data_IF_997174817089
#
_entry.id   IF_997174817089
#
_cell.length_a   1.000
_cell.length_b   1.000
_cell.length_c   1.000
_cell.angle_alpha   90.00
_cell.angle_beta   90.00
_cell.angle_gamma   90.00
#
_symmetry.space_group_name_H-M   'P 1'
#
loop_
_entity.id
_entity.type
_entity.pdbx_description
1 polymer ?
#
# COMPACT_ATOMS: atom_id res chain seq x y z
N UNK A 1 -17.15 28.45 -33.18
CA UNK A 1 -16.30 28.78 -31.73
C UNK A 1 -16.43 27.09 -31.55
N UNK A 2 -15.51 26.77 -31.42
CA UNK A 2 -15.16 25.16 -31.26
C UNK A 2 -15.02 24.86 -29.99
N UNK A 3 -15.74 24.03 -28.98
CA UNK A 3 -16.17 23.68 -27.59
C UNK A 3 -14.67 23.25 -26.92
N UNK A 4 -14.08 23.09 -25.93
CA UNK A 4 -12.70 22.90 -25.71
C UNK A 4 -13.10 21.39 -25.43
N UNK A 5 -12.82 20.04 -26.07
CA UNK A 5 -12.60 18.67 -25.96
C UNK A 5 -12.34 18.54 -24.52
N UNK A 6 -12.97 18.51 -23.51
CA UNK A 6 -12.78 17.77 -21.85
C UNK A 6 -11.99 16.43 -22.03
N UNK A 7 -10.95 16.72 -21.44
CA UNK A 7 -9.82 15.16 -21.13
C UNK A 7 -10.59 14.05 -20.55
N UNK A 8 -10.87 12.96 -20.96
CA UNK A 8 -11.79 11.52 -20.90
C UNK A 8 -11.53 11.59 -19.53
N UNK A 9 -12.87 11.63 -18.39
CA UNK A 9 -12.62 10.90 -17.44
C UNK A 9 -12.02 10.11 -17.22
N UNK A 10 -10.59 9.94 -16.49
CA UNK A 10 -10.01 8.32 -16.14
C UNK A 10 -10.73 7.30 -15.59
N UNK A 11 -11.78 7.72 -15.07
CA UNK A 11 -12.69 6.95 -13.73
C UNK A 11 -14.18 6.62 -14.89
N UNK A 12 -14.33 7.36 -15.82
CA UNK A 12 -15.57 6.76 -16.36
C UNK A 12 -16.02 5.82 -17.02
N UNK A 13 -15.00 4.78 -16.89
CA UNK A 13 -15.04 3.15 -17.05
C UNK A 13 -16.22 2.63 -15.92
N UNK A 14 -15.97 3.56 -14.54
CA UNK A 14 -16.10 2.76 -13.63
C UNK A 14 -18.00 3.28 -13.20
N UNK A 15 -18.44 4.48 -14.06
CA UNK A 15 -19.83 4.98 -14.23
C UNK A 15 -20.67 4.12 -15.00
N UNK A 16 -20.39 3.39 -16.26
CA UNK A 16 -21.34 2.48 -17.00
C UNK A 16 -21.64 1.24 -16.49
N UNK A 17 -21.06 0.55 -15.81
CA UNK A 17 -21.77 -0.61 -15.33
C UNK A 17 -22.59 -0.81 -14.24
N UNK A 18 -23.81 -1.00 -14.42
CA UNK A 18 -24.65 -1.37 -13.82
C UNK A 18 -25.02 -2.78 -13.50
N UNK A 19 -24.69 -3.27 -12.61
CA UNK A 19 -24.50 -4.22 -12.50
C UNK A 19 -25.91 -4.94 -12.64
N UNK A 20 -26.40 -5.75 -13.51
CA UNK A 20 -27.52 -6.31 -13.71
C UNK A 20 -27.37 -7.88 -13.21
N UNK A 21 -27.80 -8.49 -11.93
CA UNK A 21 -27.59 -9.26 -11.26
C UNK A 21 -28.68 -10.32 -12.28
N UNK A 22 -28.19 -11.71 -13.06
CA UNK A 22 -29.18 -12.07 -13.15
C UNK A 22 -29.08 -13.56 -12.44
N UNK A 23 -29.93 -14.15 -11.88
CA UNK A 23 -30.65 -15.29 -10.99
C UNK A 23 -29.50 -16.23 -11.63
N UNK A 24 -28.60 -17.08 -10.98
CA UNK A 24 -27.88 -18.61 -11.64
C UNK A 24 -28.65 -19.55 -11.07
N UNK A 25 -29.32 -20.25 -12.40
CA UNK A 25 -30.34 -21.78 -12.26
C UNK A 25 -30.01 -22.43 -11.26
N UNK A 26 -30.04 -22.89 -10.18
CA UNK A 26 -29.95 -23.91 -9.17
C UNK A 26 -29.96 -25.42 -10.25
N UNK A 27 -29.04 -25.55 -9.88
CA UNK A 27 -28.18 -27.32 -10.21
C UNK A 27 -29.38 -28.26 -9.44
N UNK A 28 -29.87 -29.55 -9.95
CA UNK A 28 -30.77 -30.08 -9.35
C UNK A 28 -29.83 -31.10 -8.42
N UNK A 29 -30.24 -30.77 -7.49
CA UNK A 29 -29.43 -31.71 -6.08
C UNK A 29 -29.49 -33.23 -6.23
N UNK A 30 -28.13 -33.92 -6.39
CA UNK A 30 -27.96 -35.03 -6.63
C UNK A 30 -26.79 -35.48 -6.98
N UNK A 31 -25.56 -35.29 -7.21
CA UNK A 31 -24.42 -36.28 -7.49
C UNK A 31 -23.31 -35.94 -6.41
N UNK A 32 -22.56 -36.57 -5.56
CA UNK A 32 -21.29 -36.59 -4.59
C UNK A 32 -20.86 -36.74 -5.37
N UNK A 33 -19.50 -35.68 -5.38
CA UNK A 33 -18.33 -35.79 -6.58
C UNK A 33 -17.14 -36.52 -5.55
N UNK A 34 -16.73 -37.07 -6.37
CA UNK A 34 -15.43 -37.54 -5.45
C UNK A 34 -14.30 -37.30 -5.00
N UNK A 35 -13.72 -37.05 -4.11
CA UNK A 35 -12.67 -36.33 -3.23
C UNK A 35 -11.87 -36.05 -4.57
N UNK A 36 -11.42 -34.97 -4.89
CA UNK A 36 -10.21 -34.34 -5.29
C UNK A 36 -9.27 -34.53 -4.94
N UNK A 37 -7.43 -35.13 -5.75
CA UNK A 37 -6.86 -35.40 -5.47
C UNK A 37 -6.48 -34.03 -4.32
N UNK A 38 -5.42 -33.69 -2.73
CA UNK A 38 -5.02 -32.98 -2.56
C UNK A 38 -3.61 -32.04 -3.31
N UNK A 39 -4.29 -31.01 -4.11
CA UNK A 39 -3.43 -29.98 -4.86
C UNK A 39 -2.04 -29.38 -3.81
N UNK A 40 -1.08 -29.68 -3.27
CA UNK A 40 0.05 -29.23 -2.60
C UNK A 40 -0.08 -27.22 -3.22
N UNK A 41 -0.18 -26.22 -1.97
CA UNK A 41 -0.53 -24.80 -2.69
C UNK A 41 0.57 -24.56 -3.29
N UNK A 42 0.89 -23.75 -4.28
CA UNK A 42 1.65 -23.40 -5.18
C UNK A 42 2.57 -22.21 -4.27
N UNK A 43 4.00 -22.67 -4.45
CA UNK A 43 4.92 -21.97 -3.48
C UNK A 43 4.54 -20.83 -4.02
N UNK A 44 4.27 -19.98 -2.66
CA UNK A 44 4.35 -18.46 -2.71
C UNK A 44 5.59 -17.85 -3.40
N UNK A 45 5.16 -17.12 -4.65
CA UNK A 45 5.58 -16.41 -5.33
C UNK A 45 6.02 -15.30 -4.23
N UNK A 46 7.61 -14.63 -4.75
CA UNK A 46 7.72 -13.11 -3.97
C UNK A 46 6.74 -12.13 -3.84
N UNK A 47 6.26 -11.86 -2.59
CA UNK A 47 5.23 -11.05 -2.16
C UNK A 47 6.25 -9.83 -2.80
N UNK A 48 5.70 -8.93 -4.22
CA UNK A 48 6.40 -7.87 -4.42
C UNK A 48 5.54 -6.79 -3.49
N UNK A 49 6.76 -6.38 -1.82
CA UNK A 49 6.72 -5.77 -1.21
C UNK A 49 6.43 -4.28 -1.86
N UNK A 50 5.05 -3.78 -2.28
CA UNK A 50 4.90 -2.30 -2.73
C UNK A 50 4.69 -1.82 -1.40
N UNK A 51 5.82 -1.42 -1.15
CA UNK A 51 5.99 -1.11 0.39
C UNK A 51 5.81 0.61 0.35
N UNK A 52 4.07 1.10 -0.02
CA UNK A 52 4.07 2.36 0.53
C UNK A 52 3.97 2.46 1.88
N UNK A 53 5.02 2.86 2.38
CA UNK A 53 5.45 3.33 3.62
C UNK A 53 3.86 3.87 3.92
N UNK A 54 3.13 3.58 4.94
CA UNK A 54 1.59 4.04 5.04
C UNK A 54 2.22 5.69 6.33
N UNK A 55 3.22 4.80 7.17
CA UNK A 55 3.74 5.48 8.20
C UNK A 55 4.78 7.44 7.34
N UNK A 56 5.07 6.97 6.27
CA UNK A 56 5.45 8.38 5.40
C UNK A 56 4.49 8.96 5.07
N UNK A 57 3.49 8.21 4.58
CA UNK A 57 2.18 9.40 4.07
C UNK A 57 1.80 9.73 5.01
N UNK A 58 1.78 9.25 6.16
CA UNK A 58 0.89 10.43 8.08
C UNK A 58 1.82 11.13 7.51
N UNK A 59 2.88 11.29 8.08
CA UNK A 59 4.02 12.35 8.37
C UNK A 59 3.47 13.76 7.52
N UNK A 60 3.32 13.71 5.92
CA UNK A 60 2.81 14.86 4.99
C UNK A 60 1.32 14.76 5.30
N UNK A 61 0.47 13.84 5.92
CA UNK A 61 -0.91 13.77 5.70
C UNK A 61 -1.92 13.94 6.67
N UNK A 62 -2.34 15.26 7.51
CA UNK A 62 -3.43 14.92 8.54
C UNK A 62 -4.25 14.58 8.33
N UNK A 63 -4.42 14.23 7.45
CA UNK A 63 -6.05 13.51 7.50
C UNK A 63 -6.03 12.12 7.61
N UNK A 64 -4.78 11.70 7.06
CA UNK A 64 -4.10 10.53 7.11
C UNK A 64 -3.38 10.00 8.46
N UNK A 65 -2.87 10.60 8.77
CA UNK A 65 -2.28 10.62 10.11
C UNK A 65 -3.37 10.61 11.59
N UNK A 66 -4.33 11.41 11.64
CA UNK A 66 -5.61 11.07 12.27
C UNK A 66 -5.97 9.80 11.88
N UNK A 67 -5.94 9.53 10.97
CA UNK A 67 -6.98 8.39 10.32
C UNK A 67 -6.10 6.48 10.71
N UNK A 68 -4.82 7.49 10.77
CA UNK A 68 -3.50 6.01 11.70
C UNK A 68 -4.11 4.84 12.58
N UNK A 69 -4.87 5.21 13.74
CA UNK A 69 -5.13 4.31 14.18
C UNK A 69 -6.03 3.45 13.81
N UNK A 70 -7.32 3.85 13.32
CA UNK A 70 -8.40 3.21 12.11
C UNK A 70 -7.86 2.31 11.29
N UNK A 71 -6.92 2.59 10.55
CA UNK A 71 -6.34 1.89 9.63
C UNK A 71 -5.48 0.53 10.15
N UNK A 72 -4.62 0.88 11.24
CA UNK A 72 -4.30 -0.40 12.09
C UNK A 72 -5.69 -1.00 12.69
N UNK A 73 -6.81 -0.87 12.98
CA UNK A 73 -7.97 -1.73 13.17
C UNK A 73 -8.23 -2.21 12.13
N UNK A 74 -8.62 -1.76 10.95
CA UNK A 74 -8.86 -2.39 9.96
C UNK A 74 -7.60 -3.58 9.35
N UNK A 75 -6.21 -3.39 9.08
CA UNK A 75 -5.40 -4.57 9.15
C UNK A 75 -5.69 -5.49 10.03
N UNK A 76 -5.78 -5.10 10.88
CA UNK A 76 -5.91 -6.12 12.73
C UNK A 76 -7.13 -7.14 12.47
N UNK A 77 -8.13 -5.95 12.30
CA UNK A 77 -9.60 -6.90 11.93
C UNK A 77 -9.51 -8.18 10.98
N UNK A 78 -8.75 -7.63 9.83
CA UNK A 78 -8.50 -8.86 8.89
C UNK A 78 -8.05 -9.94 8.89
N UNK A 79 -7.03 -10.01 10.27
CA UNK A 79 -6.25 -11.13 9.95
C UNK A 79 -6.74 -11.97 11.56
N UNK A 80 -8.48 -11.54 11.95
CA UNK A 80 -8.75 -11.80 13.29
C UNK A 80 -9.96 -12.90 13.30
N UNK A 81 -9.12 -14.16 13.44
CA UNK A 81 -9.61 -15.41 13.57
C UNK A 81 -10.61 -15.48 14.50
N UNK A 82 -10.70 -15.35 15.63
CA UNK A 82 -11.58 -15.24 16.98
C UNK A 82 -12.27 -14.29 17.25
N UNK A 83 -13.28 -14.47 17.49
CA UNK A 83 -14.42 -13.76 17.86
C UNK A 83 -13.99 -12.84 19.33
N UNK A 84 -14.46 -11.10 19.08
CA UNK A 84 -14.09 -10.45 20.19
C UNK A 84 -15.81 -10.46 20.67
N UNK A 85 -16.03 -10.28 21.92
CA UNK A 85 -17.42 -9.36 22.58
C UNK A 85 -17.74 -8.38 21.32
N UNK A 86 -18.70 -8.40 20.77
CA UNK A 86 -19.26 -7.77 19.68
C UNK A 86 -19.60 -6.46 20.31
N UNK A 87 -20.15 -6.25 21.53
CA UNK A 87 -20.86 -4.98 21.71
C UNK A 87 -19.56 -4.24 22.43
N UNK A 88 -18.79 -4.51 23.21
CA UNK A 88 -17.34 -4.16 23.19
C UNK A 88 -16.41 -3.47 21.63
N UNK A 89 -16.06 -4.75 21.30
CA UNK A 89 -15.89 -3.69 20.09
C UNK A 89 -16.62 -2.46 19.36
N UNK A 90 -17.54 -2.95 19.04
CA UNK A 90 -18.61 -1.75 18.26
C UNK A 90 -18.51 -0.76 19.41
N UNK A 91 -18.29 -0.76 20.85
CA UNK A 91 -18.06 0.55 21.38
C UNK A 91 -16.76 1.40 21.37
N UNK A 92 -15.30 0.18 20.78
CA UNK A 92 -14.44 0.88 20.97
C UNK A 92 -14.23 1.36 19.19
N UNK A 93 -14.95 0.48 18.71
CA UNK A 93 -14.55 1.31 17.07
C UNK A 93 -15.82 2.89 16.74
N UNK A 94 -16.66 2.64 17.66
CA UNK A 94 -17.20 4.07 17.60
C UNK A 94 -16.79 4.95 18.25
N UNK A 95 -15.72 4.70 19.52
CA UNK A 95 -15.24 5.80 19.83
C UNK A 95 -14.36 6.16 19.20
N UNK A 96 -13.43 5.33 18.14
CA UNK A 96 -12.35 5.76 17.89
C UNK A 96 -12.43 6.43 16.45
N UNK A 97 -13.31 6.29 15.82
CA UNK A 97 -14.39 6.81 15.14
C UNK A 97 -14.35 8.64 15.30
N UNK A 98 -14.79 8.86 16.95
CA UNK A 98 -14.99 10.08 17.25
C UNK A 98 -13.78 10.92 17.48
N UNK A 99 -12.90 9.73 17.81
CA UNK A 99 -11.21 10.29 17.70
C UNK A 99 -10.63 11.30 16.86
N UNK A 100 -11.21 10.23 15.37
CA UNK A 100 -10.67 10.69 14.30
C UNK A 100 -11.04 11.68 13.79
N UNK A 101 -12.28 12.12 14.17
CA UNK A 101 -13.32 13.45 13.32
C UNK A 101 -12.63 14.36 14.82
N UNK A 102 -12.45 14.12 15.64
CA UNK A 102 -11.77 15.45 16.85
C UNK A 102 -10.38 15.80 16.21
N UNK A 103 -9.55 14.92 15.93
CA UNK A 103 -8.27 14.69 15.40
C UNK A 103 -8.13 15.73 14.42
N UNK A 104 -8.93 15.23 13.18
CA UNK A 104 -8.58 15.88 11.92
C UNK A 104 -9.42 17.14 11.69
N UNK A 105 -10.29 17.70 12.30
CA UNK A 105 -10.65 18.90 13.04
C UNK A 105 -10.17 19.99 13.56
N UNK A 106 -9.02 19.35 14.49
CA UNK A 106 -7.95 19.83 15.29
C UNK A 106 -6.67 20.15 13.97
N UNK A 107 -6.32 19.53 13.14
CA UNK A 107 -5.74 19.23 12.26
C UNK A 107 -6.04 20.24 11.03
N UNK A 108 -6.93 21.30 11.48
CA UNK A 108 -7.51 22.30 10.36
C UNK A 108 -8.00 21.63 9.28
N UNK A 109 -8.06 20.34 8.98
CA UNK A 109 -8.86 19.21 8.06
C UNK A 109 -10.13 19.79 7.78
N UNK A 110 -10.51 20.16 6.60
CA UNK A 110 -11.53 20.43 5.78
C UNK A 110 -13.21 19.85 6.21
N UNK A 111 -13.97 20.18 6.81
CA UNK A 111 -15.00 19.85 7.43
C UNK A 111 -15.74 18.17 6.21
N UNK A 112 -15.66 18.61 4.76
CA UNK A 112 -16.63 18.00 4.25
C UNK A 112 -15.11 16.92 3.46
N UNK A 113 -14.09 17.19 4.12
CA UNK A 113 -13.02 16.23 3.93
C UNK A 113 -13.44 14.98 5.31
N UNK A 114 -13.11 15.67 6.51
CA UNK A 114 -13.59 14.95 7.35
C UNK A 114 -14.93 13.77 7.27
N UNK A 115 -15.60 14.84 6.96
CA UNK A 115 -17.62 13.98 6.66
C UNK A 115 -17.10 12.47 5.35
N UNK A 116 -16.05 12.94 4.52
CA UNK A 116 -16.39 11.94 3.49
C UNK A 116 -14.85 10.83 4.05
N UNK A 117 -14.15 11.02 4.65
CA UNK A 117 -12.97 10.45 5.22
C UNK A 117 -14.02 9.47 6.49
N UNK A 118 -14.97 10.05 6.93
CA UNK A 118 -15.69 8.85 8.01
C UNK A 118 -16.17 8.08 7.12
N UNK A 119 -16.89 8.48 6.28
CA UNK A 119 -17.94 7.70 5.40
C UNK A 119 -16.61 6.17 4.84
N UNK A 120 -15.99 6.90 4.28
CA UNK A 120 -15.03 5.63 3.84
C UNK A 120 -14.35 4.85 5.12
N UNK A 121 -13.80 5.23 5.82
CA UNK A 121 -13.27 4.82 7.11
C UNK A 121 -14.52 3.48 7.80
N UNK A 122 -15.72 4.31 7.97
CA UNK A 122 -16.75 3.14 8.46
C UNK A 122 -16.96 2.09 7.71
N UNK A 123 -17.25 2.79 6.29
CA UNK A 123 -17.22 1.34 5.28
C UNK A 123 -16.14 -0.10 4.99
N UNK A 124 -15.16 0.84 5.19
CA UNK A 124 -13.85 -0.09 5.22
C UNK A 124 -13.65 -1.08 6.63
N UNK A 125 -13.96 -0.34 7.80
CA UNK A 125 -14.06 -1.04 9.21
C UNK A 125 -14.96 -1.96 8.83
N UNK A 126 -16.53 -1.63 8.50
CA UNK A 126 -17.73 -3.00 8.04
C UNK A 126 -17.10 -3.61 7.88
N UNK A 127 -16.62 -3.34 6.29
CA UNK A 127 -16.16 -4.61 5.97
C UNK A 127 -15.58 -5.34 6.47
N UNK A 128 -14.25 -4.97 7.17
CA UNK A 128 -13.24 -5.63 7.76
C UNK A 128 -13.64 -6.75 8.79
N UNK A 129 -14.58 -6.13 9.61
CA UNK A 129 -15.85 -7.04 10.07
C UNK A 129 -16.63 -7.88 9.28
N UNK A 130 -17.11 -7.22 8.50
CA UNK A 130 -18.18 -8.61 7.75
C UNK A 130 -17.29 -9.96 7.58
N UNK A 131 -16.12 -9.53 6.43
CA UNK A 131 -15.26 -10.26 6.07
C UNK A 131 -14.45 -11.24 7.26
N UNK A 132 -14.34 -11.05 8.46
CA UNK A 132 -14.14 -12.24 9.53
C UNK A 132 -15.08 -13.58 9.30
N UNK A 133 -14.50 -14.72 9.78
CA UNK A 133 -15.34 -16.05 10.29
C UNK A 133 -16.52 -15.34 10.67
N UNK A 134 -16.40 -14.93 12.21
CA UNK A 134 -17.33 -14.52 13.04
C UNK A 134 -18.17 -13.25 12.77
N UNK A 135 -18.39 -12.58 11.84
CA UNK A 135 -18.58 -11.47 11.15
C UNK A 135 -20.18 -11.19 11.02
N UNK A 136 -20.25 -12.15 9.94
CA UNK A 136 -22.19 -12.60 9.66
C UNK A 136 -22.65 -13.34 10.71
N UNK A 137 -22.05 -14.24 11.80
CA UNK A 137 -23.13 -14.59 12.63
C UNK A 137 -23.22 -13.68 13.89
N UNK A 138 -22.50 -12.94 13.95
CA UNK A 138 -22.43 -11.49 15.21
C UNK A 138 -24.01 -10.56 14.87
N UNK A 139 -24.27 -10.98 13.29
CA UNK A 139 -25.42 -9.63 13.01
C UNK A 139 -25.10 -8.25 13.36
N UNK A 140 -23.58 -7.97 12.47
CA UNK A 140 -22.73 -6.92 12.48
C UNK A 140 -23.42 -5.76 11.98
N UNK A 141 -23.96 -6.73 10.40
CA UNK A 141 -25.07 -5.66 9.46
C UNK A 141 -26.33 -4.98 10.28
N UNK A 142 -26.54 -5.16 11.00
CA UNK A 142 -27.49 -4.78 11.96
C UNK A 142 -27.07 -3.47 12.55
N UNK A 143 -26.22 -3.07 13.09
CA UNK A 143 -26.26 -2.38 13.45
C UNK A 143 -24.09 -1.88 13.30
N UNK A 144 -23.59 -1.80 12.02
CA UNK A 144 -23.06 -1.49 11.51
C UNK A 144 -22.51 -0.42 11.61
N UNK A 145 -21.32 0.91 11.58
CA UNK A 145 -20.35 2.26 11.57
C UNK A 145 -21.56 2.74 10.69
N UNK A 146 -21.50 2.60 9.33
CA UNK A 146 -21.72 3.06 8.73
C UNK A 146 -23.67 3.35 8.77
N UNK A 147 -24.68 2.47 9.49
CA UNK A 147 -25.60 2.73 9.81
C UNK A 147 -25.51 3.58 10.84
N UNK A 148 -25.02 3.70 12.29
CA UNK A 148 -24.60 4.29 12.99
C UNK A 148 -24.47 6.14 12.51
N UNK A 149 -23.08 6.15 11.92
CA UNK A 149 -22.67 7.67 11.55
C UNK A 149 -23.40 8.02 10.08
N UNK A 150 -24.07 7.66 9.13
CA UNK A 150 -24.68 7.77 8.16
C UNK A 150 -25.65 7.43 7.41
N UNK A 151 -26.26 6.31 8.51
CA UNK A 151 -27.95 6.04 7.85
C UNK A 151 -27.85 5.48 7.35
N UNK A 152 -26.82 4.52 6.48
CA UNK A 152 -26.70 3.60 5.38
C UNK A 152 -26.63 2.45 6.00
N UNK A 153 -26.80 1.55 4.95
CA UNK A 153 -26.17 0.08 5.29
C UNK A 153 -25.30 -0.66 4.11
N UNK A 154 -24.97 0.12 3.01
CA UNK A 154 -24.33 -0.21 2.20
C UNK A 154 -23.44 0.81 1.55
N UNK A 155 -22.20 0.88 1.68
CA UNK A 155 -21.26 1.86 1.35
C UNK A 155 -20.15 1.42 -0.22
N UNK A 156 -19.95 -0.03 -0.30
CA UNK A 156 -19.30 -0.13 -0.89
C UNK A 156 -19.15 0.15 -2.21
N UNK A 157 -20.16 0.56 -2.85
CA UNK A 157 -20.04 1.34 -4.25
C UNK A 157 -19.92 2.40 -4.07
N UNK A 158 -20.76 3.33 -3.66
CA UNK A 158 -20.54 4.70 -3.09
C UNK A 158 -19.23 4.99 -2.86
N UNK A 159 -18.49 4.74 -2.23
CA UNK A 159 -16.65 4.86 -2.00
C UNK A 159 -16.11 5.30 -3.69
N UNK A 160 -16.36 4.38 -4.43
CA UNK A 160 -15.37 4.55 -5.70
C UNK A 160 -16.39 5.41 -6.59
N UNK A 161 -17.61 5.62 -6.61
CA UNK A 161 -18.36 6.76 -6.98
C UNK A 161 -17.57 8.17 -6.29
N UNK A 162 -17.35 8.27 -4.85
CA UNK A 162 -17.02 9.31 -4.64
C UNK A 162 -15.17 9.22 -4.77
N UNK A 163 -14.19 8.55 -5.12
CA UNK A 163 -13.13 7.92 -5.42
C UNK A 163 -13.20 8.98 -6.71
N UNK A 164 -14.23 8.59 -7.90
CA UNK A 164 -14.45 8.73 -9.46
C UNK A 164 -14.46 10.46 -8.99
N UNK A 165 -14.87 11.09 -7.98
CA UNK A 165 -15.57 12.61 -7.96
C UNK A 165 -14.47 13.21 -7.31
N UNK A 166 -13.88 12.90 -6.35
CA UNK A 166 -12.90 13.46 -5.78
C UNK A 166 -11.35 13.02 -7.19
N UNK A 167 -11.15 12.58 -7.99
CA UNK A 167 -10.00 12.63 -9.38
C UNK A 167 -10.54 13.56 -9.95
N UNK A 168 -11.42 14.13 -9.77
CA UNK A 168 -11.66 15.00 -11.01
C UNK A 168 -10.65 16.38 -10.83
N UNK A 169 -10.64 16.70 -9.22
CA UNK A 169 -9.93 17.95 -8.70
C UNK A 169 -8.87 17.16 -8.00
N UNK A 170 -7.76 16.64 -8.25
CA UNK A 170 -6.92 16.02 -7.45
C UNK A 170 -6.00 16.83 -6.78
N UNK A 171 -5.73 18.09 -6.82
CA UNK A 171 -5.34 19.40 -6.20
C UNK A 171 -5.84 19.63 -5.06
N UNK A 172 -7.03 19.83 -5.25
CA UNK A 172 -8.19 20.50 -3.64
C UNK A 172 -8.01 18.92 -2.71
N UNK A 173 -8.18 17.96 -3.34
CA UNK A 173 -9.34 16.56 -2.63
C UNK A 173 -7.43 15.46 -2.31
N UNK A 174 -6.32 15.80 -2.57
CA UNK A 174 -5.47 14.85 -2.54
C UNK A 174 -5.25 14.56 -1.11
N UNK A 175 -5.72 14.92 -0.08
CA UNK A 175 -5.36 14.11 1.41
C UNK A 175 -6.24 13.33 1.49
N UNK A 176 -7.66 13.40 0.46
CA UNK A 176 -8.71 12.37 0.68
C UNK A 176 -8.26 11.10 -0.11
N UNK A 177 -7.86 11.70 -1.36
CA UNK A 177 -7.20 10.09 -2.30
C UNK A 177 -6.28 9.81 -2.02
N UNK A 178 -5.15 10.16 -0.44
CA UNK A 178 -4.10 9.88 -0.14
C UNK A 178 -4.60 8.26 0.88
N UNK A 179 -5.92 8.99 1.74
CA UNK A 179 -6.77 8.49 2.78
C UNK A 179 -7.75 6.91 1.77
N UNK A 180 -8.21 7.00 0.85
CA UNK A 180 -8.47 5.89 0.15
C UNK A 180 -7.46 5.25 -0.45
N UNK A 181 -6.19 5.67 -0.94
CA UNK A 181 -5.29 4.69 -1.43
C UNK A 181 -4.90 3.68 -0.55
N UNK A 182 -4.79 4.80 0.76
CA UNK A 182 -4.46 3.36 2.25
C UNK A 182 -5.12 1.82 2.62
N UNK A 183 -6.72 2.88 2.54
CA UNK A 183 -7.67 2.33 2.67
C UNK A 183 -7.77 0.85 1.25
N UNK A 184 -7.71 0.98 0.49
CA UNK A 184 -7.53 0.15 -0.81
C UNK A 184 -6.15 -0.83 -0.86
N UNK A 185 -5.16 -0.27 -0.34
CA UNK A 185 -4.15 -1.23 0.27
C UNK A 185 -4.13 -2.01 1.28
N UNK A 186 -5.07 -1.38 2.20
CA UNK A 186 -5.50 -2.76 3.16
C UNK A 186 -6.13 -3.76 3.06
N UNK A 187 -6.26 -3.79 1.56
CA UNK A 187 -7.39 -4.65 1.32
C UNK A 187 -8.71 -4.44 1.19
N UNK A 188 -9.71 -3.34 1.31
CA UNK A 188 -10.64 -2.86 1.40
C UNK A 188 -11.30 -3.15 -0.57
N UNK A 189 -11.82 -4.34 -0.55
CA UNK A 189 -12.76 -4.24 -1.60
C UNK A 189 -14.12 -3.89 -2.60
N UNK A 190 -15.13 -3.57 -1.87
CA UNK A 190 -16.46 -2.87 -2.16
C UNK A 190 -16.81 -3.82 -3.18
N UNK A 191 -17.46 -2.73 -4.02
CA UNK A 191 -18.34 -4.05 -4.82
C UNK A 191 -17.43 -4.63 -6.08
N UNK A 192 -15.97 -4.42 -6.17
CA UNK A 192 -15.21 -5.31 -6.97
C UNK A 192 -15.16 -6.85 -5.73
N UNK A 193 -15.52 -7.01 -4.73
CA UNK A 193 -15.57 -8.67 -4.38
C UNK A 193 -16.82 -9.26 -5.35
N UNK A 194 -17.87 -8.93 -5.43
CA UNK A 194 -18.92 -9.81 -6.08
C UNK A 194 -18.89 -9.52 -7.26
N UNK A 195 -17.97 -8.69 -8.41
CA UNK A 195 -18.07 -8.98 -9.64
C UNK A 195 -16.78 -9.65 -10.50
N UNK A 196 -16.73 -10.56 -11.15
CA UNK A 196 -16.50 -11.36 -12.06
C UNK A 196 -14.46 -10.86 -12.18
N UNK A 197 -13.69 -11.31 -12.13
CA UNK A 197 -12.62 -10.56 -12.25
C UNK A 197 -12.27 -9.27 -11.48
N UNK A 198 -12.89 -9.43 -10.06
CA UNK A 198 -12.71 -7.43 -9.26
C UNK A 198 -11.44 -7.43 -9.09
N UNK A 199 -10.75 -8.39 -8.23
CA UNK A 199 -9.55 -8.31 -7.97
C UNK A 199 -8.72 -7.85 -9.28
N UNK A 200 -8.32 -8.03 -10.31
CA UNK A 200 -7.65 -7.68 -11.14
C UNK A 200 -8.03 -6.09 -11.56
N UNK A 201 -9.45 -5.42 -11.78
CA UNK A 201 -10.10 -4.66 -12.23
C UNK A 201 -9.44 -3.39 -10.40
N UNK A 202 -9.90 -4.03 -10.09
CA UNK A 202 -9.30 -3.68 -8.40
C UNK A 202 -8.10 -2.93 -8.41
N UNK A 203 -6.96 -4.04 -8.64
CA UNK A 203 -5.55 -3.65 -9.07
C UNK A 203 -5.17 -2.52 -9.58
N UNK A 204 -6.14 -2.56 -10.83
CA UNK A 204 -6.19 -1.28 -12.00
C UNK A 204 -6.50 -0.32 -11.42
N UNK A 205 -7.41 0.19 -10.85
CA UNK A 205 -7.98 1.59 -9.85
C UNK A 205 -6.74 1.65 -9.03
N UNK A 206 -6.39 0.91 -7.85
CA UNK A 206 -4.87 1.43 -6.90
C UNK A 206 -4.09 1.96 -7.43
N UNK A 207 -3.73 1.15 -8.83
CA UNK A 207 -2.41 1.77 -9.95
C UNK A 207 -2.73 2.97 -10.09
N UNK A 208 -3.79 3.28 -11.00
CA UNK A 208 -4.11 4.77 -11.62
C UNK A 208 -3.91 5.68 -10.59
N UNK A 209 -4.92 5.06 -9.15
CA UNK A 209 -5.15 6.26 -7.93
C UNK A 209 -3.55 6.55 -7.44
N UNK A 210 -2.59 5.05 -7.42
CA UNK A 210 -1.18 5.86 -6.82
C UNK A 210 -0.44 6.83 -8.30
N UNK A 211 -0.75 6.17 -9.34
CA UNK A 211 -0.12 7.48 -10.78
C UNK A 211 -0.68 8.67 -10.35
N UNK A 212 -2.13 8.87 -10.11
CA UNK A 212 -2.11 10.34 -9.86
C UNK A 212 -2.03 10.93 -8.79
N UNK A 213 -1.67 10.32 -7.64
CA UNK A 213 -1.98 11.27 -6.47
C UNK A 213 0.14 11.27 -6.60
N UNK A 214 0.86 10.42 -7.16
CA UNK A 214 2.61 10.74 -8.18
C UNK A 214 2.51 12.04 -8.81
N UNK A 215 1.80 11.98 -9.48
CA UNK A 215 1.24 13.39 -10.27
C UNK A 215 1.59 14.37 -10.12
N UNK A 216 0.85 14.38 -9.22
CA UNK A 216 -0.05 15.66 -8.42
C UNK A 216 1.05 15.64 -7.14
N UNK A 217 1.86 15.17 -6.63
CA UNK A 217 2.46 15.59 -5.05
C UNK A 217 3.47 16.43 -5.69
N UNK A 218 4.07 17.53 -4.95
CA UNK A 218 5.27 18.12 -5.00
C UNK A 218 6.14 17.52 -5.23
N UNK A 219 7.20 18.20 -5.94
CA UNK A 219 8.51 17.40 -6.12
C UNK A 219 9.02 17.54 -4.76
N UNK A 220 9.47 16.37 -4.34
CA UNK A 220 10.25 16.95 -3.03
C UNK A 220 11.73 17.69 -3.10
N UNK A 221 11.76 18.67 -2.75
CA UNK A 221 13.02 19.19 -3.27
C UNK A 221 14.02 17.92 -2.89
N UNK A 222 15.02 17.62 -4.02
CA UNK A 222 15.45 16.61 -4.04
C UNK A 222 17.07 16.48 -3.26
N UNK A 223 17.17 17.48 -2.31
CA UNK A 223 18.63 17.85 -1.60
C UNK A 223 17.71 17.58 -0.28
N UNK A 224 17.95 16.08 0.25
CA UNK A 224 17.74 15.79 1.75
C UNK A 224 18.86 15.54 2.39
N UNK A 225 20.01 15.73 1.87
CA UNK A 225 21.68 16.04 2.49
C UNK A 225 22.73 16.40 1.47
N UNK A 226 23.28 17.01 1.00
CA UNK A 226 24.25 16.85 -0.14
C UNK A 226 25.13 15.91 0.46
N UNK A 227 25.03 15.09 1.59
CA UNK A 227 25.99 13.83 1.90
C UNK A 227 25.09 12.18 2.17
N UNK A 228 24.02 12.37 1.04
CA UNK A 228 23.29 11.13 0.78
C UNK A 228 23.97 10.38 -0.38
N UNK A 229 25.08 11.30 -1.42
CA UNK A 229 25.61 10.62 -2.23
C UNK A 229 27.22 10.15 -1.51
N UNK A 230 26.69 8.89 -0.63
CA UNK A 230 28.04 8.09 0.26
C UNK A 230 29.04 8.55 -0.36
N UNK A 231 29.91 9.09 0.30
CA UNK A 231 31.10 8.93 -0.37
C UNK A 231 31.47 7.80 -0.56
N UNK A 232 31.70 7.55 -1.82
CA UNK A 232 32.38 6.37 -2.72
C UNK A 232 33.50 6.20 -2.11
N UNK A 233 33.53 4.73 -0.84
CA UNK A 233 34.14 4.38 -0.87
C UNK A 233 35.38 4.40 -1.84
N UNK A 234 36.15 5.36 -1.92
CA UNK A 234 37.59 5.61 -2.72
C UNK A 234 38.19 3.84 -2.47
N UNK A 235 37.35 2.79 -3.50
CA UNK A 235 38.28 1.85 -3.27
C UNK A 235 39.69 2.10 -3.50
N UNK A 236 40.40 2.28 -2.57
CA UNK A 236 41.72 2.82 -2.93
C UNK A 236 42.33 1.30 -3.66
N UNK A 237 42.75 1.34 -4.91
CA UNK A 237 43.28 0.07 -5.84
C UNK A 237 44.47 0.23 -4.62
N UNK A 238 44.33 -1.45 -3.73
CA UNK A 238 45.81 -1.55 -3.00
C UNK A 238 47.04 -1.48 -4.16
N UNK A 239 46.64 -1.17 -4.89
CA UNK A 239 47.54 -1.26 -6.22
C UNK A 239 48.36 0.04 -6.45
N UNK A 240 47.98 1.23 -6.03
CA UNK A 240 48.91 2.53 -5.70
C UNK A 240 49.87 2.47 -5.15
N UNK A 241 50.43 1.06 -3.93
CA UNK A 241 51.45 1.31 -3.32
C UNK A 241 52.51 1.22 -3.18
N UNK A 242 53.09 0.51 -4.57
CA UNK A 242 54.63 0.07 -4.76
C UNK A 242 54.41 -0.02 -6.48
N UNK A 243 54.93 0.35 -7.07
CA UNK A 243 55.27 0.48 -8.70
C UNK A 243 55.92 -0.44 -8.68
N UNK A 244 55.50 -1.52 -10.00
CA UNK A 244 56.31 -2.63 -10.22
C UNK A 244 57.69 -2.92 -10.34
N UNK A 245 58.01 -1.47 -10.96
CA UNK A 245 60.25 -1.09 -11.14
C UNK A 245 60.81 -1.22 -9.75
N UNK A 246 60.48 -1.04 -8.65
CA UNK A 246 60.56 -1.18 -7.64
C UNK A 246 60.53 -2.56 -6.93
N UNK A 247 60.35 -3.40 -7.42
CA UNK A 247 59.47 -4.90 -7.17
C UNK A 247 60.71 -5.39 -7.91
N UNK A 248 60.80 -4.62 -9.28
CA UNK A 248 62.14 -5.22 -10.47
C UNK A 248 63.30 -4.94 -9.58
N UNK A 249 63.36 -4.13 -9.20
CA UNK A 249 65.08 -3.55 -8.76
C UNK A 249 65.19 -4.07 -7.48
N UNK A 250 64.38 -4.12 -6.41
CA UNK A 250 64.95 -5.02 -5.43
C UNK A 250 65.27 -6.56 -5.58
N UNK A 251 64.27 -7.23 -6.49
CA UNK A 251 64.97 -8.11 -6.85
C UNK A 251 65.99 -8.30 -7.46
N UNK A 252 66.82 -7.45 -8.21
CA UNK A 252 67.84 -7.42 -9.30
C UNK A 252 68.91 -7.12 -8.26
N UNK A 253 68.63 -5.88 -7.13
CA UNK A 253 69.65 -5.93 -6.54
C UNK A 253 69.80 -7.23 -5.42
N UNK A 254 69.00 -7.91 -4.92
CA UNK A 254 69.29 -9.54 -4.17
C UNK A 254 69.92 -10.33 -4.90
N UNK A 255 69.63 -10.90 -6.34
CA UNK A 255 70.42 -11.53 -7.32
C UNK A 255 71.96 -10.88 -7.59
N UNK A 256 72.30 -9.66 -7.32
CA UNK A 256 73.28 -9.23 -7.80
C UNK A 256 74.48 -9.65 -6.50
N UNK A 257 73.88 -9.07 -5.09
CA UNK A 257 74.24 -9.71 -4.07
C UNK A 257 74.84 -11.13 -3.50
N UNK A 258 73.83 -11.79 -4.20
CA UNK A 258 73.71 -13.64 -3.79
C UNK A 258 74.64 -13.82 -4.90
N UNK A 259 75.26 -13.26 -6.34
CA UNK A 259 76.41 -13.59 -6.80
C UNK A 259 77.49 -12.71 -6.33
N UNK A 260 77.46 -11.78 -6.06
CA UNK A 260 78.82 -10.93 -5.46
C UNK A 260 79.02 -12.43 -4.49
N UNK A 261 78.41 -12.36 -3.14
CA UNK A 261 78.79 -13.49 -2.19
C UNK A 261 79.13 -14.82 -2.75
N UNK A 262 78.45 -15.30 -4.21
CA UNK A 262 78.75 -16.84 -4.56
C UNK A 262 80.10 -16.63 -4.99
N UNK A 263 80.01 -15.80 -5.56
CA UNK A 263 81.64 -15.90 -6.55
C UNK A 263 82.90 -15.74 -5.39
N UNK A 264 82.55 -14.48 -3.81
CA UNK A 264 83.63 -14.14 -3.12
C UNK A 264 83.56 -16.00 -2.65
N UNK A 265 83.05 -16.27 -2.35
CA UNK A 265 82.26 -17.97 -1.84
C UNK A 265 83.92 -18.71 -2.18
N UNK A 266 83.50 -18.74 -3.54
CA UNK A 266 84.41 -20.20 -4.48
C UNK A 266 85.40 -19.40 -4.89
N UNK A 267 85.68 -17.86 -4.42
CA UNK A 267 87.53 -17.21 -5.00
C UNK A 267 88.42 -17.79 -3.54
N UNK A 268 87.59 -18.13 -2.69
CA UNK A 268 88.57 -18.38 -1.05
C UNK A 268 88.93 -20.12 -1.34
#
# INVERSE_FOLDING_TARGET
MSTPEQPPDPFAAFESERTIIKPRPRAPAGATPPPAPAMAPPPAGPAVDVGVNVASVALLNPLVSAASPLLGLIASLRQATQAPQVPALRASLVAAVQRFEAQAQQAGVAQGAVVAARYVLCTALDEAVANTPWGAQAGWNKQSLLVQFHNETWGGEKVFQLLAKLAQDVPTNRQLLELLYCVLALGFEGRYRVIDNGRAQLDGVRQRLADLIRQHRPTPESDLSPHWRGQALATGRLTDGIPLWIMGAALALLLALAFVGLRLALNY
#
